data_IF_492499884101
#
_entry.id   IF_492499884101
#
_cell.length_a   1.000
_cell.length_b   1.000
_cell.length_c   1.000
_cell.angle_alpha   90.00
_cell.angle_beta   90.00
_cell.angle_gamma   90.00
#
_symmetry.space_group_name_H-M   'P 1'
#
loop_
_entity.id
_entity.type
_entity.pdbx_description
1 polymer ?
#
# COMPACT_ATOMS: atom_id res chain seq x y z
N UNK A 1 -28.15 -1.69 -34.99
CA UNK A 1 -27.95 -1.29 -33.47
C UNK A 1 -26.78 -0.33 -32.96
N UNK A 2 -25.70 -0.10 -34.34
CA UNK A 2 -25.27 0.79 -33.96
C UNK A 2 -25.92 2.51 -33.92
N UNK A 3 -26.74 2.46 -34.56
CA UNK A 3 -28.05 3.82 -34.51
C UNK A 3 -28.45 4.10 -33.35
N UNK A 4 -28.96 3.37 -32.52
CA UNK A 4 -29.61 3.76 -31.11
C UNK A 4 -28.25 4.06 -29.92
N UNK A 5 -27.21 3.42 -29.94
CA UNK A 5 -26.13 4.08 -28.99
C UNK A 5 -26.28 5.87 -29.39
N UNK A 6 -25.87 6.42 -30.48
CA UNK A 6 -26.02 7.95 -31.02
C UNK A 6 -26.95 8.34 -30.37
N UNK A 7 -28.61 8.12 -30.33
CA UNK A 7 -29.91 8.72 -30.00
C UNK A 7 -29.60 8.98 -28.06
N UNK A 8 -29.20 7.87 -27.47
CA UNK A 8 -29.42 7.63 -26.25
C UNK A 8 -28.44 8.36 -25.62
N UNK A 9 -27.39 9.41 -25.96
CA UNK A 9 -26.16 10.15 -25.64
C UNK A 9 -26.84 11.34 -25.67
N UNK A 10 -28.40 11.74 -25.68
CA UNK A 10 -28.36 13.45 -26.12
C UNK A 10 -29.04 13.80 -24.70
N UNK A 11 -28.95 13.51 -23.62
CA UNK A 11 -28.97 14.55 -22.68
C UNK A 11 -27.68 14.72 -21.59
N UNK A 12 -27.82 15.93 -21.26
CA UNK A 12 -26.61 16.48 -20.49
C UNK A 12 -25.74 15.31 -19.23
N UNK A 13 -26.74 14.75 -18.90
CA UNK A 13 -26.35 14.11 -17.62
C UNK A 13 -25.99 12.44 -17.86
N UNK A 14 -26.39 12.54 -19.10
CA UNK A 14 -25.41 10.85 -19.84
C UNK A 14 -23.99 11.18 -20.36
N UNK A 15 -24.50 12.61 -20.61
CA UNK A 15 -23.04 12.72 -21.98
C UNK A 15 -21.56 12.77 -20.58
N UNK A 16 -22.25 13.51 -19.49
CA UNK A 16 -21.15 13.77 -18.06
C UNK A 16 -21.01 12.23 -17.39
N UNK A 17 -21.98 11.28 -17.19
CA UNK A 17 -22.09 9.81 -16.76
C UNK A 17 -20.63 9.03 -17.79
N UNK A 18 -20.67 9.11 -19.49
CA UNK A 18 -19.88 8.81 -19.80
C UNK A 18 -18.98 8.86 -20.05
N UNK A 19 -18.35 10.55 -20.10
CA UNK A 19 -17.09 11.19 -19.70
C UNK A 19 -16.58 10.77 -18.45
N UNK A 20 -17.42 10.57 -17.25
CA UNK A 20 -16.89 10.55 -15.85
C UNK A 20 -16.44 8.32 -16.09
N UNK A 21 -16.92 7.78 -16.95
CA UNK A 21 -16.50 6.54 -16.80
C UNK A 21 -15.63 6.37 -17.75
N UNK A 22 -15.46 7.08 -19.32
CA UNK A 22 -14.06 7.36 -20.08
C UNK A 22 -13.19 7.81 -18.92
N UNK A 23 -12.91 8.87 -18.11
CA UNK A 23 -11.88 9.01 -17.71
C UNK A 23 -11.60 8.50 -16.69
N UNK A 24 -12.42 7.66 -15.81
CA UNK A 24 -12.30 6.93 -14.80
C UNK A 24 -11.70 5.67 -15.43
N UNK A 25 -11.80 5.03 -16.79
CA UNK A 25 -11.21 3.85 -17.35
C UNK A 25 -9.67 4.20 -17.48
N UNK A 26 -9.68 5.45 -18.38
CA UNK A 26 -8.32 6.03 -18.68
C UNK A 26 -7.36 6.05 -17.05
N UNK A 27 -7.66 6.52 -16.68
CA UNK A 27 -6.88 6.65 -15.07
C UNK A 27 -6.62 4.76 -14.55
N UNK A 28 -7.81 4.25 -14.66
CA UNK A 28 -7.79 2.60 -14.53
C UNK A 28 -6.19 2.07 -15.17
N UNK A 29 -6.44 2.13 -16.87
CA UNK A 29 -4.98 1.60 -17.88
C UNK A 29 -4.09 2.34 -17.49
N UNK A 30 -3.74 3.87 -16.75
CA UNK A 30 -2.85 4.74 -16.75
C UNK A 30 -1.59 3.85 -15.47
N UNK A 31 -2.99 3.70 -14.66
CA UNK A 31 -2.24 2.60 -13.13
C UNK A 31 -1.60 1.42 -13.57
N UNK A 32 -2.38 0.57 -14.44
CA UNK A 32 -1.93 -0.56 -15.08
C UNK A 32 -0.23 -0.51 -15.63
N UNK A 33 -0.08 0.34 -16.31
CA UNK A 33 0.64 0.74 -17.12
C UNK A 33 1.79 0.89 -16.34
N UNK A 34 1.68 1.84 -15.53
CA UNK A 34 2.28 2.14 -14.45
C UNK A 34 2.70 1.18 -13.41
N UNK A 35 2.14 0.02 -13.28
CA UNK A 35 1.96 -1.10 -12.16
C UNK A 35 2.71 -2.31 -13.12
N UNK A 36 2.65 -2.29 -14.82
CA UNK A 36 3.03 -3.07 -15.31
C UNK A 36 4.59 -3.03 -15.88
N UNK A 37 4.99 -1.48 -16.02
CA UNK A 37 6.42 -0.86 -16.11
C UNK A 37 7.01 -0.90 -14.67
N UNK A 38 6.41 -1.11 -13.68
CA UNK A 38 7.21 -1.23 -12.21
C UNK A 38 7.48 -2.65 -12.42
N UNK A 39 6.72 -3.52 -12.64
CA UNK A 39 6.87 -4.67 -12.29
C UNK A 39 8.09 -5.31 -13.51
N UNK A 40 7.94 -4.78 -14.77
CA UNK A 40 9.14 -5.64 -15.37
C UNK A 40 10.27 -5.21 -15.00
N UNK A 41 10.95 -3.53 -14.43
CA UNK A 41 11.79 -3.36 -13.34
C UNK A 41 12.38 -4.31 -12.27
N UNK A 42 11.13 -4.46 -11.80
CA UNK A 42 10.91 -5.71 -10.55
C UNK A 42 11.64 -6.82 -10.94
N UNK A 43 11.17 -7.68 -12.03
CA UNK A 43 11.78 -8.78 -12.53
C UNK A 43 13.16 -8.81 -13.21
N UNK A 44 13.27 -7.90 -13.96
CA UNK A 44 14.99 -7.76 -13.97
C UNK A 44 15.76 -7.57 -12.96
N UNK A 45 15.37 -6.98 -11.78
CA UNK A 45 15.77 -6.54 -11.14
C UNK A 45 16.88 -5.39 -10.63
N UNK A 46 16.00 -4.18 -11.56
CA UNK A 46 16.34 -2.82 -11.77
C UNK A 46 15.54 -1.47 -11.57
N UNK A 47 15.07 -2.12 -10.19
CA UNK A 47 14.94 -0.55 -9.45
C UNK A 47 15.55 0.27 -9.21
N UNK A 48 15.56 1.27 -9.91
CA UNK A 48 16.77 2.52 -9.19
C UNK A 48 16.18 3.29 -7.95
N UNK A 49 16.62 1.98 -6.97
CA UNK A 49 16.34 2.56 -5.70
C UNK A 49 17.70 3.97 -5.35
N UNK A 50 16.21 4.94 -4.62
CA UNK A 50 17.38 5.93 -3.91
C UNK A 50 16.72 5.81 -2.49
N UNK A 51 17.93 5.48 -1.55
CA UNK A 51 18.27 5.45 -0.46
C UNK A 51 18.52 5.95 0.23
N UNK A 52 18.08 6.90 1.19
CA UNK A 52 18.42 8.19 2.05
C UNK A 52 17.90 7.90 3.78
N UNK A 53 18.86 8.57 4.51
CA UNK A 53 18.52 7.91 5.82
C UNK A 53 17.51 8.78 6.23
N UNK A 54 16.64 8.50 7.13
CA UNK A 54 15.37 8.67 6.89
C UNK A 54 15.01 8.65 8.75
N UNK A 55 14.27 9.99 9.18
CA UNK A 55 13.64 9.94 10.90
C UNK A 55 12.54 9.47 10.10
N UNK A 56 12.24 8.32 11.25
CA UNK A 56 10.88 7.14 11.18
C UNK A 56 9.50 8.09 11.63
N UNK A 57 10.03 9.09 12.86
CA UNK A 57 8.93 10.09 13.14
C UNK A 57 8.22 11.20 12.10
N UNK A 58 9.11 11.49 11.86
CA UNK A 58 8.98 12.66 10.60
C UNK A 58 8.19 12.10 9.11
N UNK A 59 9.19 11.15 8.91
CA UNK A 59 8.56 10.89 7.54
C UNK A 59 7.18 9.88 7.29
N UNK A 60 6.88 9.00 8.77
CA UNK A 60 5.09 8.84 8.73
C UNK A 60 4.20 9.05 8.77
N UNK A 61 4.53 10.36 9.95
CA UNK A 61 3.79 11.91 9.90
C UNK A 61 3.07 12.17 9.04
N UNK A 62 4.30 12.43 7.88
CA UNK A 62 4.38 13.63 6.42
C UNK A 62 3.25 12.13 5.86
N UNK A 63 3.45 11.06 5.72
CA UNK A 63 2.59 10.26 4.70
C UNK A 63 1.20 10.39 5.09
N UNK A 64 1.23 9.90 6.59
CA UNK A 64 -0.40 9.76 7.11
C UNK A 64 -1.14 11.58 7.48
N UNK A 65 -0.55 12.64 7.41
CA UNK A 65 -1.16 13.68 7.24
C UNK A 65 -1.77 14.05 6.04
N UNK A 66 -0.71 13.58 4.71
CA UNK A 66 -0.96 13.47 2.96
C UNK A 66 -2.44 12.58 2.91
N UNK A 67 -2.44 10.97 3.59
CA UNK A 67 -3.33 10.50 2.93
C UNK A 67 -4.92 10.68 3.95
N UNK A 68 -4.54 11.20 4.85
CA UNK A 68 -5.50 11.47 5.95
C UNK A 68 -6.54 12.56 5.35
N UNK A 69 -6.07 13.44 4.60
CA UNK A 69 -7.49 14.12 3.54
C UNK A 69 -7.93 13.35 2.49
N UNK A 70 -7.34 12.33 1.94
CA UNK A 70 -8.16 11.71 1.19
C UNK A 70 -8.96 10.39 1.99
N UNK A 71 -8.95 10.34 2.98
CA UNK A 71 -9.90 9.25 3.52
C UNK A 71 -10.62 9.70 4.41
N UNK A 72 -10.59 10.86 4.96
CA UNK A 72 -11.51 12.10 5.50
C UNK A 72 -12.63 12.30 4.30
N UNK A 73 -12.25 12.54 3.41
CA UNK A 73 -13.23 13.21 1.89
C UNK A 73 -13.49 11.69 1.81
N UNK A 74 -13.52 10.66 2.01
CA UNK A 74 -14.15 8.94 1.75
C UNK A 74 -15.03 8.78 3.08
N UNK A 75 -14.83 9.27 4.70
CA UNK A 75 -15.53 9.51 5.46
C UNK A 75 -14.78 8.32 5.98
N UNK A 76 -13.72 8.07 6.03
CA UNK A 76 -12.64 7.11 6.67
C UNK A 76 -12.47 7.38 7.82
N UNK A 77 -12.52 6.56 8.78
CA UNK A 77 -11.57 7.31 10.23
C UNK A 77 -10.12 6.99 10.11
N UNK A 78 -8.98 7.65 10.24
CA UNK A 78 -7.70 7.55 10.34
C UNK A 78 -7.20 7.83 11.41
N UNK A 79 -6.82 6.85 12.23
CA UNK A 79 -5.54 6.91 13.81
C UNK A 79 -4.23 6.85 13.10
N UNK A 80 -3.42 7.43 13.84
CA UNK A 80 -1.93 7.14 13.72
C UNK A 80 -1.24 6.80 14.49
N UNK A 81 -0.75 6.34 15.04
CA UNK A 81 0.35 5.76 16.67
C UNK A 81 2.28 5.54 16.84
N UNK A 82 2.23 6.00 17.42
CA UNK A 82 3.40 6.54 16.63
C UNK A 82 4.94 6.17 18.15
N UNK A 83 5.12 4.62 18.80
CA UNK A 83 5.62 3.89 19.58
C UNK A 83 7.40 4.17 19.73
N UNK A 84 7.53 4.33 18.09
CA UNK A 84 9.21 4.18 18.49
C UNK A 84 9.72 5.57 18.73
N UNK A 85 10.97 5.88 18.96
CA UNK A 85 12.11 6.58 19.53
C UNK A 85 11.71 7.70 18.39
N UNK A 86 11.85 8.86 19.12
CA UNK A 86 11.79 10.26 18.51
C UNK A 86 12.83 9.65 17.42
N UNK A 87 14.28 9.30 17.77
CA UNK A 87 15.30 9.66 16.69
C UNK A 87 16.10 8.37 16.10
N UNK A 88 14.56 7.57 16.26
CA UNK A 88 14.74 6.47 15.51
C UNK A 88 14.89 6.42 13.55
N UNK A 89 15.83 6.08 13.22
CA UNK A 89 15.90 6.45 11.81
C UNK A 89 16.14 5.09 11.12
N UNK A 90 16.02 4.93 9.61
CA UNK A 90 15.93 3.92 8.54
C UNK A 90 16.70 4.67 7.30
N UNK A 91 16.96 3.30 6.66
CA UNK A 91 17.36 3.75 5.24
C UNK A 91 16.73 3.25 4.17
N UNK A 92 16.14 3.87 3.37
CA UNK A 92 14.20 3.54 2.87
C UNK A 92 15.04 4.68 1.66
N UNK A 93 14.37 4.08 0.40
CA UNK A 93 13.81 5.31 -0.62
C UNK A 93 12.59 5.68 0.26
N UNK A 94 12.58 6.48 -0.19
CA UNK A 94 11.11 7.35 0.59
C UNK A 94 10.26 7.26 -0.33
N UNK A 95 10.51 7.48 -1.65
CA UNK A 95 9.10 7.39 -2.88
C UNK A 95 8.63 5.83 -3.11
N UNK A 96 9.67 5.05 -3.05
CA UNK A 96 8.98 3.44 -2.64
C UNK A 96 8.31 2.96 -1.77
N UNK A 97 9.04 3.58 -0.29
CA UNK A 97 7.92 3.62 1.18
C UNK A 97 7.24 4.13 0.66
N UNK A 98 6.63 4.66 0.13
CA UNK A 98 5.61 6.09 0.28
C UNK A 98 4.59 5.09 -0.74
N UNK A 99 4.81 4.38 -1.69
CA UNK A 99 4.23 3.66 -2.68
C UNK A 99 3.85 1.97 -1.81
N UNK A 100 4.75 1.80 -1.20
CA UNK A 100 3.94 0.38 -0.38
C UNK A 100 2.51 0.83 0.40
N UNK A 101 2.75 2.10 1.40
CA UNK A 101 2.10 2.74 2.09
C UNK A 101 0.83 2.71 1.28
N UNK A 102 0.73 3.49 0.44
CA UNK A 102 -0.44 3.82 -0.56
C UNK A 102 -1.28 2.62 -1.46
N UNK A 103 -0.26 1.56 -1.88
CA UNK A 103 -1.06 0.22 -2.33
C UNK A 103 -1.43 -0.48 -1.00
N UNK A 104 -1.17 -0.28 0.29
CA UNK A 104 -1.76 -1.14 1.15
C UNK A 104 -3.07 -0.75 1.73
N UNK A 105 -3.00 0.95 1.90
CA UNK A 105 -4.46 1.70 2.39
C UNK A 105 -5.44 1.85 0.97
N UNK A 106 -4.50 1.47 -0.28
CA UNK A 106 -5.82 1.61 -1.27
C UNK A 106 -6.48 0.32 -1.05
N UNK A 107 -5.74 -1.05 -1.49
CA UNK A 107 -6.29 -1.89 -0.88
C UNK A 107 -7.56 -1.97 0.23
N UNK A 108 -7.08 -1.56 1.44
CA UNK A 108 -8.20 -1.19 2.95
C UNK A 108 -8.93 -0.67 2.33
N UNK A 109 -8.70 0.60 1.79
CA UNK A 109 -10.70 1.40 1.11
C UNK A 109 -11.45 0.39 -0.07
N UNK A 110 -10.44 -0.17 -0.76
CA UNK A 110 -10.86 -0.60 -1.46
C UNK A 110 -11.82 -1.99 -1.45
N UNK A 111 -11.77 -2.59 -0.38
CA UNK A 111 -12.31 -3.57 0.13
C UNK A 111 -12.97 -3.58 1.59
N UNK A 112 -13.34 -2.45 1.64
CA UNK A 112 -13.96 -1.92 2.85
C UNK A 112 -15.63 -1.77 2.15
N UNK A 113 -16.69 -2.61 3.53
CA UNK A 113 -17.63 -2.82 3.15
C UNK A 113 -18.86 -2.41 4.43
N UNK A 114 -17.89 -1.64 5.49
CA UNK A 114 -19.20 -0.90 6.50
C UNK A 114 -19.22 0.12 6.79
N UNK A 115 -20.39 0.57 7.28
CA UNK A 115 -20.94 2.21 7.40
C UNK A 115 -19.99 2.34 7.97
N UNK A 116 -19.29 2.00 8.81
CA UNK A 116 -18.22 3.06 9.93
C UNK A 116 -17.08 2.59 9.58
N UNK A 117 -16.31 3.37 8.93
CA UNK A 117 -15.40 2.59 8.61
C UNK A 117 -13.77 3.41 9.47
N UNK A 118 -12.65 2.37 9.11
CA UNK A 118 -11.26 3.27 10.25
C UNK A 118 -10.31 2.03 9.73
N UNK A 119 -9.42 3.26 9.50
CA UNK A 119 -7.64 2.58 9.12
C UNK A 119 -6.74 2.92 10.76
N UNK A 120 -6.10 2.27 11.29
CA UNK A 120 -4.77 2.58 12.46
C UNK A 120 -3.55 2.05 11.54
N UNK A 121 -2.64 2.70 11.71
CA UNK A 121 -1.65 3.03 11.37
C UNK A 121 -0.83 3.04 13.17
N UNK A 122 0.02 1.82 12.92
CA UNK A 122 0.70 1.73 14.08
C UNK A 122 2.32 1.95 13.67
N UNK A 123 3.20 2.18 14.34
CA UNK A 123 4.35 2.11 14.36
C UNK A 123 5.27 1.88 16.00
N UNK A 124 5.63 0.89 15.57
CA UNK A 124 6.68 -0.48 16.99
C UNK A 124 8.15 -0.02 16.93
N UNK A 125 8.65 -0.17 17.83
CA UNK A 125 10.11 -1.00 17.96
C UNK A 125 10.15 -2.23 18.68
N UNK A 126 10.96 -3.16 17.48
CA UNK A 126 10.90 -4.61 17.67
C UNK A 126 12.40 -4.60 17.55
N UNK A 127 13.18 -4.83 18.27
CA UNK A 127 14.49 -5.37 17.82
C UNK A 127 15.56 -4.39 17.26
N UNK A 128 16.32 -4.89 16.61
CA UNK A 128 16.69 -3.96 15.42
C UNK A 128 15.79 -3.59 14.53
N UNK A 129 14.60 -3.74 14.09
CA UNK A 129 13.84 -2.93 13.35
C UNK A 129 12.44 -2.12 13.90
N UNK A 130 12.20 -1.07 13.11
CA UNK A 130 10.48 -0.60 13.32
C UNK A 130 9.65 -1.68 12.20
N UNK A 131 8.52 -1.93 12.93
CA UNK A 131 7.65 -2.46 12.90
C UNK A 131 6.23 -2.10 12.22
N UNK A 132 5.68 -1.62 11.28
CA UNK A 132 4.58 -0.78 10.87
C UNK A 132 3.29 -2.24 10.39
N UNK A 133 2.26 -1.31 11.24
CA UNK A 133 0.77 -2.31 11.16
C UNK A 133 -0.40 -1.10 10.67
N UNK A 134 -0.51 -1.49 9.71
CA UNK A 134 -2.13 -1.03 8.73
C UNK A 134 -3.51 -1.94 9.08
N UNK A 135 -3.70 -1.64 9.79
CA UNK A 135 -4.85 -2.06 10.33
C UNK A 135 -6.30 -1.31 9.76
N UNK A 136 -6.74 -2.46 9.13
CA UNK A 136 -8.69 -1.87 8.35
C UNK A 136 -9.68 -2.82 9.06
N UNK A 137 -10.62 -2.55 9.13
CA UNK A 137 -12.31 -2.90 9.06
C UNK A 137 -13.15 -3.29 8.08
N UNK A 138 -12.01 -3.81 6.88
CA UNK A 138 -12.77 -4.27 5.96
C UNK A 138 -13.53 -5.81 5.99
N UNK A 139 -13.64 -5.91 4.53
CA UNK A 139 -14.33 -7.62 4.80
C UNK A 139 -13.43 -8.93 4.81
N UNK A 140 -11.93 -8.24 5.33
CA UNK A 140 -11.17 -9.41 5.48
C UNK A 140 -10.88 -10.47 3.98
N UNK A 141 -10.01 -11.28 4.50
CA UNK A 141 -9.30 -11.92 4.41
C UNK A 141 -9.46 -13.63 4.24
N UNK A 142 -10.18 -14.59 3.72
CA UNK A 142 -10.02 -16.36 4.04
C UNK A 142 -8.86 -16.51 4.45
N UNK A 143 -8.61 -17.58 4.93
CA UNK A 143 -7.06 -18.00 5.94
C UNK A 143 -6.68 -19.29 4.56
N UNK A 144 -7.33 -19.52 3.97
CA UNK A 144 -6.89 -20.34 2.76
C UNK A 144 -6.24 -19.21 1.25
N UNK A 145 -6.38 -18.17 1.61
CA UNK A 145 -6.17 -17.08 0.68
C UNK A 145 -5.47 -16.14 1.16
N UNK A 146 -4.60 -16.10 2.33
CA UNK A 146 -3.53 -15.35 3.00
C UNK A 146 -2.03 -15.68 2.47
N UNK A 147 -1.95 -17.22 2.23
CA UNK A 147 -0.52 -17.33 2.02
C UNK A 147 -0.17 -16.99 0.64
N UNK A 148 -1.25 -16.25 -0.60
CA UNK A 148 -1.17 -16.02 -1.56
C UNK A 148 -1.07 -14.68 -1.98
N UNK A 149 -1.79 -14.02 -0.85
CA UNK A 149 -2.51 -12.40 -1.32
C UNK A 149 -0.81 -11.52 -1.86
N UNK A 150 0.33 -12.27 -1.84
CA UNK A 150 1.68 -11.52 -2.21
C UNK A 150 2.20 -12.15 -3.36
N UNK A 151 1.15 -13.12 -3.91
CA UNK A 151 1.66 -13.97 -5.01
C UNK A 151 1.47 -13.06 -6.31
N UNK A 152 1.86 -13.08 -7.48
CA UNK A 152 1.60 -12.17 -8.86
C UNK A 152 0.36 -12.24 -9.15
N UNK A 153 -0.09 -11.88 -9.71
CA UNK A 153 -1.89 -11.89 -10.41
C UNK A 153 -2.47 -12.44 -9.72
N UNK A 154 -2.38 -13.13 -7.91
CA UNK A 154 -3.50 -13.41 -7.02
C UNK A 154 -4.41 -12.77 -6.54
N UNK A 155 -5.78 -13.59 -7.21
CA UNK A 155 -6.48 -12.45 -6.82
C UNK A 155 -7.62 -13.44 -5.98
N UNK A 156 -8.48 -12.67 -4.77
CA UNK A 156 -9.45 -14.05 -4.08
C UNK A 156 -10.39 -14.07 -4.83
N UNK A 157 -11.13 -14.88 -5.34
CA UNK A 157 -12.38 -15.94 -5.72
C UNK A 157 -13.41 -14.39 -5.62
N UNK A 158 -13.96 -13.75 -4.43
CA UNK A 158 -14.48 -12.55 -3.93
C UNK A 158 -14.52 -11.23 -4.98
N UNK A 159 -12.78 -11.13 -4.65
CA UNK A 159 -12.43 -9.80 -5.94
C UNK A 159 -12.37 -10.26 -7.26
N UNK A 160 -12.28 -11.06 -8.11
CA UNK A 160 -12.38 -11.58 -9.56
C UNK A 160 -13.82 -11.00 -9.29
N UNK A 161 -15.04 -11.21 -9.15
CA UNK A 161 -16.62 -11.38 -9.24
C UNK A 161 -16.35 -9.45 -9.10
N UNK A 162 -15.74 -9.17 -8.08
CA UNK A 162 -16.35 -7.45 -7.96
C UNK A 162 -15.73 -6.41 -9.16
N UNK A 163 -16.63 -5.84 -9.27
CA UNK A 163 -16.92 -4.27 -10.45
C UNK A 163 -15.31 -3.00 -9.84
N UNK A 164 -15.32 -3.45 -8.60
CA UNK A 164 -14.21 -2.58 -8.17
C UNK A 164 -12.35 -2.72 -8.63
N UNK A 165 -12.39 -3.57 -9.97
CA UNK A 165 -10.97 -3.69 -10.60
C UNK A 165 -9.83 -4.37 -9.87
N UNK A 166 -8.85 -4.24 -9.95
CA UNK A 166 -7.77 -4.36 -9.95
C UNK A 166 -6.37 -6.03 -10.47
N UNK A 167 -5.22 -5.19 -10.85
CA UNK A 167 -4.24 -6.07 -11.40
C UNK A 167 -4.01 -7.18 -10.55
N UNK A 168 -3.93 -7.66 -9.43
CA UNK A 168 -3.40 -8.26 -8.79
C UNK A 168 -2.24 -8.05 -8.34
N UNK A 169 -1.44 -7.05 -9.02
CA UNK A 169 0.50 -7.01 -9.20
C UNK A 169 0.60 -6.08 -7.50
N UNK A 170 -0.06 -5.32 -6.93
CA UNK A 170 -0.19 -4.06 -6.11
C UNK A 170 0.74 -5.07 -4.95
N UNK A 171 0.42 -5.66 -4.23
CA UNK A 171 1.03 -6.59 -2.92
C UNK A 171 2.48 -7.07 -3.28
N UNK A 172 2.13 -7.87 -4.36
CA UNK A 172 3.48 -8.56 -5.08
C UNK A 172 4.64 -7.24 -5.10
N UNK A 173 3.94 -5.66 -5.60
CA UNK A 173 5.13 -5.00 -5.60
C UNK A 173 5.20 -4.43 -4.34
N UNK A 174 4.76 -4.31 -3.29
CA UNK A 174 4.57 -3.82 -1.62
C UNK A 174 5.85 -5.06 -1.39
N UNK A 175 5.76 -6.35 -1.43
CA UNK A 175 6.53 -7.52 -1.11
C UNK A 175 7.99 -7.22 -1.09
N UNK A 176 7.95 -7.11 -2.75
CA UNK A 176 9.67 -6.90 -3.54
C UNK A 176 9.70 -5.61 -3.23
N UNK A 177 9.63 -4.16 -3.00
CA UNK A 177 10.15 -2.81 -2.17
C UNK A 177 10.53 -3.59 -0.86
N UNK A 178 9.73 -4.37 0.05
CA UNK A 178 10.05 -4.26 1.35
C UNK A 178 11.32 -5.31 1.36
N UNK A 179 11.61 -6.46 0.86
CA UNK A 179 12.51 -7.16 0.50
C UNK A 179 13.55 -6.42 0.06
N UNK A 180 13.39 -5.78 -0.59
CA UNK A 180 14.71 -4.87 -1.27
C UNK A 180 15.05 -3.87 -0.36
N UNK A 181 14.19 -3.74 0.54
CA UNK A 181 14.91 -2.96 1.97
C UNK A 181 15.43 -3.37 2.73
N UNK A 182 15.64 -4.76 2.77
CA UNK A 182 15.79 -5.72 4.02
C UNK A 182 15.06 -6.55 4.73
N UNK A 183 13.65 -5.76 4.73
CA UNK A 183 12.53 -6.08 5.32
C UNK A 183 12.02 -7.35 5.41
N UNK A 184 10.52 -7.76 5.71
CA UNK A 184 9.89 -8.41 5.81
C UNK A 184 8.05 -8.34 5.90
N UNK A 185 7.38 -8.91 4.88
CA UNK A 185 6.04 -8.90 5.05
C UNK A 185 4.92 -9.54 5.24
N UNK A 186 3.77 -9.64 6.11
CA UNK A 186 3.07 -10.46 6.23
C UNK A 186 1.56 -9.77 6.80
N UNK A 187 0.64 -10.38 6.63
CA UNK A 187 -0.61 -10.16 7.42
C UNK A 187 -1.23 -10.94 8.29
N UNK A 188 -2.13 -10.40 8.97
CA UNK A 188 -3.43 -11.26 9.90
C UNK A 188 -4.80 -11.02 9.42
N UNK A 189 -5.60 -11.96 9.36
CA UNK A 189 -6.66 -11.23 8.70
C UNK A 189 -8.30 -12.56 9.13
N UNK A 190 -9.35 -12.19 9.30
CA UNK A 190 -10.54 -12.38 9.54
C UNK A 190 -11.94 -12.33 8.63
N UNK A 191 -12.37 -12.95 7.74
CA UNK A 191 -13.48 -12.61 7.31
C UNK A 191 -14.29 -11.65 8.06
N UNK A 192 -14.78 -10.60 7.54
CA UNK A 192 -15.80 -9.73 7.87
C UNK A 192 -15.40 -9.18 9.11
N UNK A 193 -14.50 -9.18 9.49
CA UNK A 193 -13.47 -8.23 10.73
C UNK A 193 -12.46 -7.82 10.11
N UNK A 194 -11.60 -7.75 9.21
CA UNK A 194 -10.92 -6.96 8.83
C UNK A 194 -9.46 -7.53 8.30
N UNK A 195 -8.34 -6.52 8.06
CA UNK A 195 -6.99 -7.15 7.56
C UNK A 195 -6.04 -6.77 8.42
N UNK A 196 -5.00 -6.81 9.03
CA UNK A 196 -3.93 -5.97 9.38
C UNK A 196 -2.48 -6.30 8.55
N UNK A 197 -1.79 -5.67 7.60
CA UNK A 197 -0.73 -5.36 6.95
C UNK A 197 0.21 -5.08 8.15
N UNK A 198 1.11 -6.12 8.31
CA UNK A 198 2.67 -5.94 9.28
C UNK A 198 3.86 -6.01 7.77
N UNK A 199 4.67 -4.64 8.60
CA UNK A 199 5.73 -4.97 7.65
C UNK A 199 6.71 -4.74 8.63
N UNK A 200 8.26 -4.84 8.68
CA UNK A 200 9.52 -4.34 9.25
C UNK A 200 10.37 -3.90 8.38
N UNK A 201 11.40 -3.15 8.71
CA UNK A 201 12.32 -2.29 8.35
C UNK A 201 13.46 -2.24 9.43
N UNK A 202 14.97 -2.41 9.01
CA UNK A 202 16.06 -2.55 9.91
C UNK A 202 15.95 -1.06 10.25
N UNK A 203 16.29 -0.97 11.37
CA UNK A 203 16.82 0.51 12.02
C UNK A 203 18.06 0.85 11.58
N UNK A 204 18.42 2.00 11.14
CA UNK A 204 19.77 2.06 11.45
C UNK A 204 20.61 2.57 12.68
N UNK A 205 21.80 1.78 12.25
CA UNK A 205 22.91 2.00 13.43
C UNK A 205 24.05 2.46 12.69
N UNK A 206 24.85 3.47 13.80
CA UNK A 206 25.71 3.76 13.11
C UNK A 206 26.65 3.39 14.15
N UNK A 207 27.59 2.99 12.83
CA UNK A 207 28.62 1.59 13.52
C UNK A 207 29.54 2.54 13.84
N UNK A 208 30.14 2.76 15.54
CA UNK A 208 31.17 3.48 16.11
C UNK A 208 32.13 2.39 16.00
N UNK A 209 33.31 3.57 15.73
CA UNK A 209 34.37 2.72 14.59
C UNK A 209 35.15 2.45 16.46
N UNK A 210 34.47 1.74 17.85
CA UNK A 210 35.78 1.88 18.81
C UNK A 210 36.13 0.16 18.77
N UNK A 211 35.90 -1.10 17.80
CA UNK A 211 36.83 -2.10 18.00
C UNK A 211 37.50 -2.27 17.21
N UNK A 212 38.96 -1.64 16.97
CA UNK A 212 40.07 -1.74 16.41
C UNK A 212 41.59 -0.93 17.13
N UNK A 213 41.46 -1.31 18.29
CA UNK A 213 43.00 -1.09 18.99
C UNK A 213 42.78 -2.32 20.07
N UNK A 214 42.60 -2.93 20.42
CA UNK A 214 43.41 -4.25 21.24
C UNK A 214 44.06 -5.49 20.43
N UNK A 215 44.54 -5.48 20.08
CA UNK A 215 45.82 -6.47 19.98
C UNK A 215 47.34 -5.56 19.52
N UNK A 216 48.11 -5.92 20.26
CA UNK A 216 49.53 -5.36 20.69
C UNK A 216 49.89 -5.73 21.99
#
# INVERSE_FOLDING_TARGET
RQMCIRDSANTPEKLDKYIRTIYNKANEMDTLINELTLYSKIDTNRIPYDFAKLNVAAYFKDCVEEIGLDLEAKGIALSYFNYATPDTQIIADPEQLRRVINNIIGNSVKYMNKTEKFINIRIKDVGDFIQVEIEDDGRGIAQKDLPYIFDRFYRTDASRNSATGGSGIGLSIVKKIIEDHGGKIWATSKEDSGTTMYFVIRKYQEVTANEQNTDR
#
